data_IF_032124182699
#
_entry.id   IF_032124182699
#
_cell.length_a   1.000
_cell.length_b   1.000
_cell.length_c   1.000
_cell.angle_alpha   90.00
_cell.angle_beta   90.00
_cell.angle_gamma   90.00
#
_symmetry.space_group_name_H-M   'P 1'
#
loop_
_entity.id
_entity.type
_entity.pdbx_description
1 polymer ?
#
# COMPACT_ATOMS: atom_id res chain seq x y z
N UNK A 1 -50.71 -22.37 -67.02
CA UNK A 1 -49.77 -23.59 -67.32
C UNK A 1 -48.44 -23.27 -66.75
N UNK A 2 -48.04 -24.38 -65.22
CA UNK A 2 -47.01 -24.42 -64.94
C UNK A 2 -46.32 -25.64 -65.72
N UNK A 3 -44.94 -25.72 -65.44
CA UNK A 3 -44.05 -26.00 -64.73
C UNK A 3 -42.60 -25.48 -64.17
N UNK A 4 -41.94 -25.91 -62.86
CA UNK A 4 -41.17 -26.59 -62.73
C UNK A 4 -39.47 -26.08 -62.53
N UNK A 5 -39.10 -25.26 -62.15
CA UNK A 5 -38.36 -25.80 -60.56
C UNK A 5 -36.97 -25.73 -60.62
N UNK A 6 -36.66 -24.28 -59.37
CA UNK A 6 -36.25 -25.12 -57.96
C UNK A 6 -35.37 -23.67 -58.17
N UNK A 7 -35.28 -22.83 -56.63
CA UNK A 7 -34.50 -23.81 -55.25
C UNK A 7 -34.90 -22.41 -54.06
N UNK A 8 -35.57 -22.96 -53.08
CA UNK A 8 -35.68 -23.75 -52.09
C UNK A 8 -35.09 -22.75 -50.96
N UNK A 9 -35.73 -22.05 -50.08
CA UNK A 9 -36.09 -21.79 -48.87
C UNK A 9 -34.62 -21.47 -48.05
N UNK A 10 -34.05 -20.86 -47.38
CA UNK A 10 -33.48 -20.84 -46.26
C UNK A 10 -33.30 -19.28 -45.53
N UNK A 11 -34.29 -18.59 -45.02
CA UNK A 11 -33.78 -17.05 -44.56
C UNK A 11 -34.64 -17.34 -43.28
N UNK A 12 -34.53 -18.42 -42.36
CA UNK A 12 -34.37 -18.28 -41.01
C UNK A 12 -33.56 -19.39 -40.03
N UNK A 13 -31.65 -18.69 -40.42
CA UNK A 13 -31.30 -19.50 -39.52
C UNK A 13 -30.29 -18.51 -39.15
N UNK A 14 -29.96 -17.56 -38.46
CA UNK A 14 -28.60 -16.40 -38.37
C UNK A 14 -29.10 -15.32 -37.17
N UNK A 15 -29.88 -16.43 -36.08
CA UNK A 15 -30.32 -15.18 -34.69
C UNK A 15 -30.00 -15.93 -33.59
N UNK A 16 -28.91 -17.04 -33.45
CA UNK A 16 -28.63 -17.79 -32.49
C UNK A 16 -26.94 -18.27 -32.44
N UNK A 17 -25.76 -17.08 -32.21
CA UNK A 17 -24.97 -17.41 -32.30
C UNK A 17 -24.02 -16.16 -31.63
N UNK A 18 -24.63 -14.93 -30.73
CA UNK A 18 -23.68 -14.38 -30.69
C UNK A 18 -24.15 -13.99 -29.43
N UNK A 19 -24.31 -14.70 -28.03
CA UNK A 19 -24.98 -14.53 -26.76
C UNK A 19 -23.74 -16.01 -26.31
N UNK A 20 -22.42 -16.49 -26.68
CA UNK A 20 -21.35 -17.24 -25.68
C UNK A 20 -20.43 -17.13 -25.81
N UNK A 21 -19.59 -15.87 -26.45
CA UNK A 21 -18.14 -15.32 -26.41
C UNK A 21 -17.92 -14.15 -25.40
N UNK A 22 -19.29 -13.37 -24.57
CA UNK A 22 -18.84 -12.38 -23.24
C UNK A 22 -18.44 -13.35 -22.08
N UNK A 23 -19.14 -14.07 -22.01
CA UNK A 23 -18.78 -15.00 -21.08
C UNK A 23 -17.20 -16.10 -20.60
N UNK A 24 -16.89 -15.79 -21.68
CA UNK A 24 -15.30 -16.57 -22.11
C UNK A 24 -13.87 -15.71 -21.74
N UNK A 25 -14.73 -14.36 -21.84
CA UNK A 25 -13.33 -13.39 -22.07
C UNK A 25 -13.33 -12.75 -20.42
N UNK A 26 -14.43 -13.17 -19.69
CA UNK A 26 -15.03 -12.76 -18.07
C UNK A 26 -13.98 -13.58 -17.08
N UNK A 27 -13.48 -15.11 -17.76
CA UNK A 27 -13.22 -15.94 -16.85
C UNK A 27 -11.52 -16.15 -16.99
N UNK A 28 -11.12 -15.18 -18.30
CA UNK A 28 -9.58 -15.33 -18.50
C UNK A 28 -8.78 -14.18 -17.30
N UNK A 29 -9.43 -13.34 -17.50
CA UNK A 29 -9.20 -12.51 -16.16
C UNK A 29 -8.96 -12.76 -15.09
N UNK A 30 -9.15 -14.02 -14.15
CA UNK A 30 -9.32 -14.20 -13.16
C UNK A 30 -8.24 -15.35 -12.72
N UNK A 31 -7.75 -16.02 -13.53
CA UNK A 31 -6.30 -17.04 -13.74
C UNK A 31 -5.08 -16.44 -14.08
N UNK A 32 -4.25 -15.98 -13.69
CA UNK A 32 -3.08 -15.86 -13.61
C UNK A 32 -2.27 -15.06 -12.34
N UNK A 33 -1.48 -16.16 -11.59
CA UNK A 33 -0.79 -16.04 -10.45
C UNK A 33 -1.48 -15.76 -9.19
N UNK A 34 -2.43 -17.40 -8.66
CA UNK A 34 -2.37 -17.39 -7.60
C UNK A 34 -1.25 -18.41 -7.31
N UNK A 35 0.30 -17.49 -7.20
CA UNK A 35 1.20 -17.68 -6.17
C UNK A 35 0.46 -18.38 -4.88
N UNK A 36 0.26 -19.53 -4.35
CA UNK A 36 0.01 -20.11 -3.01
C UNK A 36 0.85 -19.42 -2.34
N UNK A 37 -0.19 -18.23 -1.65
CA UNK A 37 0.31 -18.09 -0.62
C UNK A 37 0.99 -19.23 0.25
N UNK A 38 2.38 -18.31 0.78
CA UNK A 38 2.68 -19.63 1.92
C UNK A 38 1.34 -20.25 3.13
N UNK A 39 2.07 -21.69 3.36
CA UNK A 39 0.73 -21.83 4.18
C UNK A 39 0.82 -20.86 5.33
N UNK A 40 -0.03 -20.06 6.08
CA UNK A 40 -0.53 -19.34 6.63
C UNK A 40 -0.68 -19.94 8.29
N UNK A 41 0.28 -19.90 9.14
CA UNK A 41 -0.26 -20.63 10.64
C UNK A 41 -1.31 -20.37 11.15
N UNK A 42 -2.04 -21.41 12.00
CA UNK A 42 -3.65 -21.45 12.20
C UNK A 42 -3.64 -20.74 13.68
N UNK A 43 -4.82 -19.90 14.16
CA UNK A 43 -4.59 -19.20 15.16
C UNK A 43 -5.19 -20.54 16.22
N UNK A 44 -4.57 -21.12 17.34
CA UNK A 44 -4.63 -21.89 18.21
C UNK A 44 -6.08 -21.48 18.87
N UNK A 45 -6.32 -22.98 18.98
CA UNK A 45 -7.61 -23.21 19.71
C UNK A 45 -8.61 -22.39 20.88
N UNK A 46 -7.38 -22.22 21.61
CA UNK A 46 -7.13 -21.28 22.59
C UNK A 46 -7.11 -19.79 22.53
N UNK A 47 -7.28 -19.52 21.34
CA UNK A 47 -6.62 -17.49 21.00
C UNK A 47 -5.75 -17.60 21.22
N UNK A 48 -4.52 -18.04 21.69
CA UNK A 48 -3.70 -17.40 22.01
C UNK A 48 -2.71 -17.41 21.27
N UNK A 49 -2.03 -16.23 20.93
CA UNK A 49 -0.66 -16.56 19.58
C UNK A 49 0.01 -15.63 19.76
N UNK A 50 1.25 -16.58 19.98
CA UNK A 50 2.35 -15.78 20.43
C UNK A 50 3.67 -15.63 19.45
N UNK A 51 4.23 -14.75 19.34
CA UNK A 51 5.16 -14.26 18.41
C UNK A 51 6.35 -14.34 19.40
N UNK A 52 7.24 -14.24 18.71
CA UNK A 52 8.98 -14.69 18.89
C UNK A 52 9.83 -14.29 17.91
N UNK A 53 10.75 -12.99 18.53
CA UNK A 53 11.50 -12.46 17.50
C UNK A 53 12.95 -13.00 17.89
N UNK A 54 13.52 -14.23 16.80
CA UNK A 54 14.46 -14.99 16.89
C UNK A 54 15.36 -14.40 16.27
N UNK A 55 15.46 -13.13 15.28
CA UNK A 55 16.10 -12.63 14.71
C UNK A 55 17.13 -11.35 15.32
N UNK A 56 16.93 -10.98 16.95
CA UNK A 56 16.96 -9.89 18.07
C UNK A 56 16.22 -8.77 16.79
N UNK A 57 15.83 -8.10 15.76
CA UNK A 57 14.99 -7.54 15.04
C UNK A 57 14.03 -6.81 16.18
N UNK A 58 14.31 -5.46 16.56
CA UNK A 58 12.90 -4.72 16.36
C UNK A 58 12.14 -4.48 15.61
N UNK A 59 10.54 -5.45 16.04
CA UNK A 59 9.59 -5.03 15.23
C UNK A 59 9.09 -4.29 15.27
N UNK A 60 9.08 -3.15 15.08
CA UNK A 60 7.88 -2.10 14.99
C UNK A 60 6.47 -2.60 14.51
N UNK A 61 5.56 -1.79 14.50
CA UNK A 61 3.99 -2.16 13.89
C UNK A 61 4.10 -3.03 12.74
N UNK A 62 3.85 -4.06 12.37
CA UNK A 62 3.57 -5.27 11.49
C UNK A 62 2.51 -6.06 11.36
N UNK A 63 2.06 -5.67 10.26
CA UNK A 63 0.92 -6.50 9.61
C UNK A 63 1.22 -8.00 9.70
N UNK A 64 0.40 -8.79 10.58
CA UNK A 64 0.63 -10.17 10.50
C UNK A 64 -0.67 -11.18 10.45
N UNK A 65 -0.98 -11.94 9.96
CA UNK A 65 -1.74 -12.67 8.98
C UNK A 65 -1.71 -14.44 9.61
N UNK A 66 -2.81 -14.78 9.89
CA UNK A 66 -3.24 -16.27 10.56
C UNK A 66 -4.64 -16.74 10.32
N UNK A 67 -4.37 -18.23 9.93
CA UNK A 67 -5.76 -18.85 9.29
C UNK A 67 -7.14 -19.02 10.93
N UNK A 68 -7.97 -18.44 10.64
CA UNK A 68 -8.60 -18.36 11.76
C UNK A 68 -9.93 -19.67 11.63
N UNK A 69 -10.71 -20.28 12.70
CA UNK A 69 -11.63 -21.18 12.57
C UNK A 69 -13.13 -19.92 12.80
N UNK A 70 -13.61 -20.23 11.91
CA UNK A 70 -14.74 -19.25 11.79
C UNK A 70 -16.01 -19.56 13.09
N UNK A 71 -15.98 -21.34 13.33
CA UNK A 71 -16.90 -21.92 14.20
C UNK A 71 -16.45 -21.89 15.99
N UNK A 72 -15.31 -21.61 15.51
CA UNK A 72 -14.40 -21.24 17.13
C UNK A 72 -14.63 -20.07 17.12
N UNK A 73 -14.76 -18.90 16.31
CA UNK A 73 -14.40 -17.88 16.77
C UNK A 73 -15.23 -16.82 15.25
N UNK A 74 -16.37 -17.07 15.45
CA UNK A 74 -17.43 -15.88 14.59
C UNK A 74 -17.47 -14.45 14.65
N UNK A 75 -16.83 -14.28 13.56
CA UNK A 75 -17.01 -12.35 13.32
C UNK A 75 -18.02 -11.76 13.92
N UNK A 76 -17.59 -10.52 14.11
CA UNK A 76 -18.87 -9.59 14.83
C UNK A 76 -18.64 -9.99 16.92
N UNK A 77 -18.09 -10.60 16.96
CA UNK A 77 -18.33 -11.25 18.91
C UNK A 77 -16.90 -11.20 19.17
N UNK A 78 -15.68 -10.87 18.47
CA UNK A 78 -14.47 -10.79 18.85
C UNK A 78 -13.96 -9.51 19.78
N UNK A 79 -12.64 -9.90 20.35
CA UNK A 79 -11.90 -8.86 20.74
C UNK A 79 -10.63 -9.90 20.58
N UNK A 80 -9.55 -8.61 20.14
CA UNK A 80 -8.23 -9.18 20.25
C UNK A 80 -7.33 -8.35 21.20
N UNK A 81 -6.83 -9.07 22.57
CA UNK A 81 -6.06 -8.06 22.95
C UNK A 81 -4.99 -8.48 23.28
N UNK A 82 -3.84 -7.42 23.33
CA UNK A 82 -2.78 -7.69 23.75
C UNK A 82 -2.11 -8.01 25.51
N UNK A 83 -0.83 -8.14 25.93
CA UNK A 83 -1.00 -8.65 27.01
C UNK A 83 -0.98 -7.54 28.28
N UNK A 84 -1.04 -6.06 28.43
CA UNK A 84 -1.68 -5.15 28.78
C UNK A 84 -2.98 -5.22 28.88
N UNK A 85 -3.64 -5.83 28.33
CA UNK A 85 -5.32 -6.44 28.32
C UNK A 85 -6.03 -5.03 27.18
N UNK A 86 -4.59 -4.11 26.69
CA UNK A 86 -5.04 -3.40 25.47
C UNK A 86 -6.18 -4.05 24.17
N UNK A 87 -6.80 -3.11 23.56
CA UNK A 87 -7.49 -3.49 22.22
C UNK A 87 -6.82 -3.34 20.95
N UNK A 88 -6.40 -4.31 19.99
CA UNK A 88 -5.84 -4.77 19.08
C UNK A 88 -6.74 -4.64 18.11
N UNK A 89 -6.65 -3.61 17.36
CA UNK A 89 -7.62 -3.27 15.68
C UNK A 89 -7.16 -4.77 15.00
N UNK A 90 -8.13 -5.64 14.53
CA UNK A 90 -8.06 -6.67 13.66
C UNK A 90 -9.24 -7.00 12.26
N UNK A 91 -8.97 -7.41 11.52
CA UNK A 91 -10.26 -7.82 11.03
C UNK A 91 -9.86 -8.57 10.21
N UNK A 92 -11.19 -9.72 9.79
CA UNK A 92 -11.34 -10.93 9.11
C UNK A 92 -11.80 -10.78 7.84
N UNK A 93 -11.39 -11.56 7.05
CA UNK A 93 -11.66 -11.96 5.68
C UNK A 93 -11.74 -13.11 5.10
N UNK A 94 -12.33 -13.30 4.54
CA UNK A 94 -12.71 -14.70 4.27
C UNK A 94 -12.58 -16.06 6.01
N UNK A 95 -11.31 -16.67 5.62
CA UNK A 95 -10.63 -17.53 6.87
C UNK A 95 -9.41 -16.82 7.35
N UNK A 96 -9.26 -15.57 7.29
CA UNK A 96 -7.57 -15.31 7.64
C UNK A 96 -8.40 -13.84 8.54
N UNK A 97 -7.55 -13.83 9.75
CA UNK A 97 -7.54 -12.87 10.96
C UNK A 97 -5.93 -11.98 10.20
N UNK A 98 -6.10 -10.56 9.83
CA UNK A 98 -4.99 -9.66 10.08
C UNK A 98 -4.95 -9.04 11.19
N UNK A 99 -4.25 -8.60 12.43
CA UNK A 99 -3.94 -7.51 12.97
C UNK A 99 -2.64 -7.07 12.75
N UNK A 100 -2.25 -5.91 13.29
CA UNK A 100 -0.81 -5.23 13.49
C UNK A 100 -0.21 -5.40 14.81
N UNK A 101 0.92 -6.21 15.16
CA UNK A 101 1.73 -6.76 15.57
C UNK A 101 2.89 -5.77 15.78
N UNK A 102 3.08 -5.52 17.21
CA UNK A 102 5.04 -5.40 18.11
C UNK A 102 5.53 -6.39 18.45
N UNK A 103 6.58 -6.67 18.25
CA UNK A 103 7.33 -7.77 18.93
C UNK A 103 8.60 -7.09 19.37
N UNK A 104 8.93 -7.08 21.27
CA UNK A 104 10.26 -6.14 21.39
C UNK A 104 10.95 -6.90 20.88
N UNK A 105 12.41 -6.65 20.44
CA UNK A 105 13.56 -7.03 20.11
C UNK A 105 14.35 -8.33 20.97
N UNK A 106 14.27 -9.51 20.41
CA UNK A 106 14.59 -10.33 20.98
C UNK A 106 14.12 -11.02 22.04
N UNK A 107 12.51 -10.86 21.72
CA UNK A 107 11.50 -10.97 22.89
C UNK A 107 10.26 -11.76 22.34
N UNK A 108 8.96 -11.32 22.72
CA UNK A 108 7.99 -12.10 22.07
C UNK A 108 6.69 -11.04 22.94
N UNK A 109 5.59 -11.73 21.81
CA UNK A 109 4.28 -10.70 22.06
C UNK A 109 3.49 -11.91 22.35
N UNK A 110 2.23 -11.48 23.08
CA UNK A 110 1.47 -12.49 23.10
C UNK A 110 -0.06 -11.56 22.80
N UNK A 111 -0.76 -12.21 22.05
CA UNK A 111 -1.80 -11.75 21.80
C UNK A 111 -3.49 -12.63 22.17
N UNK A 112 -4.09 -12.35 22.26
CA UNK A 112 -5.23 -13.57 23.03
C UNK A 112 -6.97 -13.12 21.80
N UNK A 113 -7.46 -13.65 21.46
CA UNK A 113 -8.53 -13.39 20.58
C UNK A 113 -9.19 -14.46 21.29
N UNK A 114 -10.42 -13.77 21.97
CA UNK A 114 -11.56 -13.57 22.58
C UNK A 114 -12.88 -13.71 22.20
N UNK A 115 -13.46 -14.47 22.76
CA UNK A 115 -15.06 -13.97 22.52
C UNK A 115 -15.40 -12.61 23.63
N UNK A 116 -16.07 -11.47 22.26
CA UNK A 116 -16.89 -10.62 23.08
C UNK A 116 -18.78 -10.41 23.18
N UNK A 117 -18.87 -9.74 23.87
CA UNK A 117 -20.24 -9.57 23.60
C UNK A 117 -20.95 -8.66 22.20
N UNK A 118 -20.01 -7.75 21.95
CA UNK A 118 -19.75 -7.01 21.29
C UNK A 118 -18.30 -7.50 20.07
N UNK A 119 -19.06 -6.48 18.79
CA UNK A 119 -17.47 -6.30 17.86
C UNK A 119 -16.10 -5.36 18.62
N UNK A 120 -15.21 -5.96 18.86
CA UNK A 120 -14.25 -4.47 19.10
C UNK A 120 -13.53 -5.07 18.46
N UNK A 121 -13.39 -5.32 16.65
CA UNK A 121 -12.55 -5.49 16.02
C UNK A 121 -11.67 -4.11 15.28
N UNK A 122 -12.45 -2.83 15.82
CA UNK A 122 -12.66 -1.17 15.36
C UNK A 122 -12.05 -0.58 16.41
N UNK A 123 -11.42 -1.04 17.94
CA UNK A 123 -10.76 -0.63 18.77
C UNK A 123 -9.55 -0.30 18.78
N UNK A 124 -9.33 0.87 19.02
CA UNK A 124 -7.47 1.74 19.21
C UNK A 124 -7.38 1.90 17.11
N UNK A 125 -8.49 1.46 16.38
CA UNK A 125 -7.97 1.68 14.96
C UNK A 125 -7.52 3.40 15.07
N UNK A 126 -6.53 3.70 14.56
CA UNK A 126 -6.42 5.04 13.76
C UNK A 126 -6.55 5.27 12.11
N UNK A 127 -6.76 3.89 11.37
CA UNK A 127 -6.48 3.87 10.15
C UNK A 127 -7.41 4.78 9.47
N UNK A 128 -8.22 5.02 8.59
CA UNK A 128 -9.51 5.79 8.30
C UNK A 128 -9.10 5.90 6.43
N UNK A 129 -10.24 5.29 5.70
CA UNK A 129 -10.57 5.75 4.76
C UNK A 129 -11.22 6.84 4.17
N UNK A 130 -11.47 7.35 3.15
CA UNK A 130 -12.09 8.45 2.77
C UNK A 130 -12.64 9.01 1.45
N UNK A 131 -13.51 8.77 0.61
CA UNK A 131 -13.73 9.15 -1.46
C UNK A 131 -14.57 10.55 -1.01
N UNK A 132 -13.76 11.58 -2.03
CA UNK A 132 -14.44 12.78 -1.90
C UNK A 132 -13.75 12.96 -3.95
N UNK A 133 -14.70 13.83 -4.10
CA UNK A 133 -14.26 14.58 -5.56
C UNK A 133 -12.59 15.00 -5.50
N UNK A 134 -11.74 14.70 -4.72
CA UNK A 134 -10.87 14.80 -4.87
C UNK A 134 -9.78 13.74 -4.85
N UNK A 135 -10.90 12.46 -4.69
CA UNK A 135 -9.77 10.96 -4.40
C UNK A 135 -10.05 10.07 -3.41
N UNK A 136 -9.52 8.89 -3.18
CA UNK A 136 -9.34 8.26 -2.07
C UNK A 136 -7.95 8.61 -1.26
N UNK A 137 -8.56 8.87 -0.20
CA UNK A 137 -7.78 9.36 1.16
C UNK A 137 -7.76 8.15 2.23
N UNK A 138 -6.56 7.46 2.53
CA UNK A 138 -6.09 6.68 3.12
C UNK A 138 -5.56 7.20 4.37
N UNK A 139 -5.60 7.18 5.61
CA UNK A 139 -4.73 7.92 6.57
C UNK A 139 -4.60 6.83 7.87
N UNK A 140 -3.48 6.86 8.82
CA UNK A 140 -3.30 6.65 10.12
C UNK A 140 -2.88 7.68 10.81
N UNK A 141 -1.99 7.57 12.14
CA UNK A 141 -2.03 8.53 12.92
C UNK A 141 -0.40 9.09 12.40
N UNK A 142 0.29 8.77 10.94
CA UNK A 142 1.65 9.58 11.10
C UNK A 142 1.57 9.55 9.89
N UNK A 143 0.77 9.28 8.68
CA UNK A 143 1.12 9.78 7.19
C UNK A 143 -0.81 9.33 6.60
N UNK A 144 -0.83 10.57 5.91
CA UNK A 144 -2.35 10.71 4.89
C UNK A 144 -1.81 10.54 3.41
N UNK A 145 -2.14 9.74 2.63
CA UNK A 145 -1.68 9.56 1.19
C UNK A 145 -3.46 9.77 0.43
N UNK A 146 -3.37 10.47 -0.70
CA UNK A 146 -4.36 10.80 -1.17
C UNK A 146 -4.17 9.91 -3.04
N UNK A 147 -5.00 9.08 -3.37
CA UNK A 147 -5.09 8.40 -4.41
C UNK A 147 -5.82 8.72 -5.21
N UNK A 148 -5.99 8.38 -5.96
CA UNK A 148 -7.17 8.53 -7.39
C UNK A 148 -8.43 7.95 -6.84
N UNK A 149 -9.24 8.61 -7.18
CA UNK A 149 -10.87 8.04 -6.95
C UNK A 149 -10.94 6.70 -7.73
N UNK A 150 -11.75 5.62 -7.26
CA UNK A 150 -11.87 4.45 -7.48
C UNK A 150 -12.71 4.68 -8.48
N UNK A 151 -12.37 3.50 -9.60
CA UNK A 151 -13.50 3.14 -10.66
C UNK A 151 -12.34 2.70 -12.57
N UNK A 152 -12.53 3.12 -13.27
CA UNK A 152 -12.15 3.03 -14.62
C UNK A 152 -11.61 4.29 -15.37
N UNK A 153 -10.44 4.31 -15.96
CA UNK A 153 -10.22 5.43 -16.90
C UNK A 153 -10.25 5.04 -17.86
N UNK A 154 -10.46 5.09 -18.96
CA UNK A 154 -10.49 4.31 -20.64
C UNK A 154 -10.72 5.39 -21.53
N UNK A 155 -10.04 5.65 -21.75
CA UNK A 155 -9.66 6.37 -23.38
C UNK A 155 -10.46 6.17 -24.40
N UNK A 156 -11.37 7.07 -25.40
CA UNK A 156 -11.10 6.54 -26.34
C UNK A 156 -10.40 5.88 -27.53
N UNK A 157 -9.10 6.36 -27.50
CA UNK A 157 -7.97 5.82 -28.00
C UNK A 157 -6.85 6.29 -27.19
N UNK A 158 -5.80 5.04 -26.76
CA UNK A 158 -4.75 5.25 -25.81
C UNK A 158 -4.08 6.76 -25.77
N UNK A 159 -4.05 7.08 -24.69
CA UNK A 159 -3.45 8.36 -24.08
C UNK A 159 -1.80 8.32 -23.83
N UNK A 160 -1.44 9.47 -24.08
CA UNK A 160 -0.25 9.09 -23.41
C UNK A 160 0.00 9.24 -22.20
N UNK A 161 0.84 8.60 -21.60
CA UNK A 161 0.90 8.22 -20.07
C UNK A 161 0.55 9.73 -18.91
N UNK A 162 1.46 10.34 -19.68
CA UNK A 162 1.29 11.68 -18.99
C UNK A 162 -0.17 12.62 -18.62
N UNK A 163 -0.90 11.74 -19.61
CA UNK A 163 -2.37 12.44 -19.53
C UNK A 163 -3.37 11.68 -18.49
N UNK A 164 -2.79 10.73 -18.19
CA UNK A 164 -3.11 9.51 -17.17
C UNK A 164 -2.53 9.87 -15.80
N UNK A 165 -3.53 10.38 -14.78
CA UNK A 165 -3.25 10.17 -13.22
C UNK A 165 -1.87 9.29 -12.98
N UNK A 166 -1.24 9.65 -12.07
CA UNK A 166 -0.59 8.38 -11.68
C UNK A 166 -1.11 7.61 -10.39
N UNK A 167 -0.24 6.57 -9.73
CA UNK A 167 -1.29 5.69 -8.86
C UNK A 167 -0.90 6.49 -7.11
N UNK A 168 -0.10 7.60 -7.12
CA UNK A 168 -0.18 8.41 -5.97
C UNK A 168 -0.44 9.84 -6.30
N UNK A 169 -1.82 10.85 -5.86
CA UNK A 169 -1.50 12.16 -6.22
C UNK A 169 -1.24 12.78 -5.22
N UNK A 170 -1.21 12.59 -4.21
CA UNK A 170 -0.14 13.38 -2.82
C UNK A 170 -0.08 12.78 -1.46
N UNK A 171 0.67 13.09 -0.50
CA UNK A 171 0.95 12.57 0.25
C UNK A 171 1.30 13.60 1.43
N UNK A 172 0.70 13.01 2.69
CA UNK A 172 1.01 14.36 4.03
C UNK A 172 1.52 13.47 4.91
N UNK A 173 2.36 13.96 5.93
CA UNK A 173 2.86 13.56 6.82
C UNK A 173 1.52 13.81 8.55
N UNK A 174 2.25 13.45 9.11
CA UNK A 174 1.07 14.11 10.59
C UNK A 174 1.87 15.19 10.74
N UNK A 175 1.19 16.56 10.96
CA UNK A 175 1.40 17.44 11.58
C UNK A 175 1.43 18.92 10.46
N UNK A 176 1.20 18.41 8.84
CA UNK A 176 1.51 18.97 8.18
C UNK A 176 -0.01 19.49 7.48
N UNK A 177 -0.06 20.57 6.84
CA UNK A 177 -1.17 21.01 6.51
C UNK A 177 -1.63 20.94 4.82
N UNK A 178 -0.27 21.28 4.55
CA UNK A 178 -0.18 20.96 3.00
C UNK A 178 0.15 19.64 2.24
N UNK A 179 -0.83 18.85 1.58
CA UNK A 179 -0.53 17.81 0.68
C UNK A 179 0.89 18.18 -0.32
N UNK A 180 1.91 17.13 -0.52
CA UNK A 180 2.92 17.05 -1.12
C UNK A 180 3.07 15.97 -2.27
N UNK A 181 4.04 16.10 -2.71
CA UNK A 181 4.47 14.92 -3.57
C UNK A 181 3.38 14.62 -4.47
N UNK A 182 3.52 12.95 -5.46
CA UNK A 182 2.62 12.23 -6.30
C UNK A 182 3.21 11.69 -7.05
N UNK A 183 2.79 11.46 -8.10
CA UNK A 183 3.48 10.21 -9.24
C UNK A 183 3.35 10.16 -10.66
N UNK A 184 3.75 10.32 -11.22
CA UNK A 184 3.34 10.26 -12.93
C UNK A 184 4.22 9.15 -13.45
N UNK A 185 4.48 8.29 -14.97
CA UNK A 185 4.54 7.64 -15.12
C UNK A 185 5.81 8.53 -16.62
N UNK A 186 7.15 7.97 -16.53
CA UNK A 186 7.85 8.54 -17.11
C UNK A 186 8.24 7.35 -18.62
N UNK A 187 7.70 7.45 -19.66
CA UNK A 187 7.63 6.94 -20.43
C UNK A 187 7.03 7.29 -21.99
N UNK A 188 7.26 7.04 -23.44
CA UNK A 188 6.69 6.77 -24.52
C UNK A 188 5.13 5.95 -24.36
N UNK A 189 5.49 5.51 -24.00
CA UNK A 189 3.95 3.98 -23.72
C UNK A 189 2.64 5.09 -23.62
N UNK A 190 1.56 4.21 -24.42
CA UNK A 190 0.19 5.22 -24.00
C UNK A 190 -0.72 3.82 -23.18
N UNK A 191 -1.53 4.84 -22.30
CA UNK A 191 -2.22 3.71 -21.30
C UNK A 191 -3.74 3.93 -22.16
N UNK A 192 -3.99 2.61 -22.57
CA UNK A 192 -5.32 2.23 -23.29
C UNK A 192 -6.30 1.97 -22.02
N UNK A 193 -5.93 1.93 -21.04
CA UNK A 193 -6.94 1.64 -19.39
C UNK A 193 -5.97 1.86 -18.01
N UNK A 194 -6.87 2.64 -17.36
CA UNK A 194 -6.76 1.90 -15.76
C UNK A 194 -7.67 2.29 -15.07
N UNK A 195 -7.43 1.17 -14.01
CA UNK A 195 -8.71 0.48 -12.71
C UNK A 195 -7.75 0.77 -11.14
N UNK A 196 -8.49 1.58 -10.45
CA UNK A 196 -8.00 2.27 -9.48
C UNK A 196 -9.33 1.54 -8.22
N UNK A 197 -9.17 0.78 -7.75
CA UNK A 197 -9.59 0.20 -6.32
C UNK A 197 -9.09 -0.28 -5.14
N UNK A 198 -9.87 0.30 -3.90
CA UNK A 198 -9.93 -0.23 -2.83
C UNK A 198 -9.89 -1.81 -2.58
N UNK A 199 -8.83 -2.45 -2.44
CA UNK A 199 -9.03 -3.88 -2.62
C UNK A 199 -9.09 -4.70 -1.40
N UNK A 200 -8.55 -3.74 -0.51
CA UNK A 200 -9.10 -4.23 0.94
C UNK A 200 -9.21 -3.38 1.97
N UNK A 201 -10.19 -3.19 3.06
CA UNK A 201 -10.46 -1.95 3.84
C UNK A 201 -10.82 -2.66 4.85
N UNK A 202 -10.23 -2.05 5.98
CA UNK A 202 -10.78 -2.56 7.34
C UNK A 202 -9.77 -1.91 8.33
N UNK A 203 -9.90 -2.24 9.72
CA UNK A 203 -9.63 -1.25 11.15
C UNK A 203 -8.09 -1.82 11.01
N UNK A 204 -7.26 -2.67 10.55
CA UNK A 204 -6.44 -3.24 11.14
C UNK A 204 -5.15 -2.78 9.97
N UNK A 205 -5.78 -2.95 8.51
CA UNK A 205 -5.16 -2.84 7.41
C UNK A 205 -5.99 -2.70 6.22
N UNK A 206 -5.46 -1.45 5.58
CA UNK A 206 -6.09 -1.10 3.98
C UNK A 206 -4.82 -1.24 3.01
N UNK A 207 -5.76 -1.65 1.47
CA UNK A 207 -4.17 -2.17 0.66
C UNK A 207 -5.36 -1.39 -0.68
N UNK A 208 -4.41 -0.58 -1.16
CA UNK A 208 -5.56 0.02 -3.02
C UNK A 208 -4.64 -0.50 -3.86
N UNK A 209 -4.86 -1.01 -4.94
CA UNK A 209 -4.24 -1.24 -6.18
C UNK A 209 -4.70 -0.14 -7.56
N UNK A 210 -3.44 0.43 -8.15
CA UNK A 210 -4.12 1.30 -9.53
C UNK A 210 -3.11 0.07 -10.44
N UNK A 211 -4.38 -0.27 -11.46
CA UNK A 211 -3.59 -0.74 -12.21
C UNK A 211 -3.67 -0.42 -13.92
N UNK A 212 -2.56 -0.34 -14.72
CA UNK A 212 -2.62 0.44 -15.87
C UNK A 212 -2.23 -0.73 -16.80
N UNK A 213 -2.97 -0.59 -18.58
CA UNK A 213 -2.73 -1.34 -19.24
C UNK A 213 -2.45 -0.32 -20.64
N UNK A 214 -1.44 -0.90 -21.03
CA UNK A 214 -0.56 0.16 -21.92
C UNK A 214 -0.71 -0.73 -23.12
N UNK A 215 -0.21 0.79 -24.52
CA UNK A 215 -0.08 0.13 -25.75
C UNK A 215 0.82 0.43 -26.11
N UNK A 216 1.63 -0.47 -27.29
CA UNK A 216 1.54 -1.52 -27.35
C UNK A 216 1.40 -2.30 -25.82
N UNK A 217 0.76 -3.84 -25.91
CA UNK A 217 0.41 -4.26 -24.50
C UNK A 217 1.48 -4.69 -23.74
N UNK A 218 1.27 -4.33 -22.47
CA UNK A 218 2.08 -4.30 -21.00
C UNK A 218 0.81 -4.18 -20.29
N UNK A 219 1.15 -4.42 -18.85
CA UNK A 219 0.53 -3.99 -17.48
C UNK A 219 1.82 -3.69 -16.38
N UNK A 220 1.20 -2.69 -15.80
CA UNK A 220 1.54 -2.33 -14.79
C UNK A 220 0.55 -1.82 -13.49
N UNK A 221 1.63 -2.85 -12.03
CA UNK A 221 0.43 -2.73 -11.22
C UNK A 221 1.01 -2.08 -9.81
N UNK A 222 0.64 -1.32 -9.44
CA UNK A 222 1.25 -0.74 -8.21
C UNK A 222 0.02 -0.68 -7.12
N UNK A 223 0.38 -1.37 -5.92
CA UNK A 223 -0.41 -1.82 -4.33
C UNK A 223 0.69 -1.00 -3.26
N UNK A 224 -0.64 -0.37 -2.79
CA UNK A 224 0.33 0.47 -1.27
C UNK A 224 -1.22 -0.30 -0.16
N UNK A 225 -0.30 -0.46 1.10
CA UNK A 225 -1.01 -1.30 2.00
C UNK A 225 -0.64 -0.31 3.05
N UNK A 226 -1.50 0.20 4.27
CA UNK A 226 -1.38 0.73 4.78
C UNK A 226 -1.86 -0.27 6.56
N UNK A 227 -1.55 0.34 7.26
CA UNK A 227 -2.08 -0.45 9.04
C UNK A 227 -1.91 0.55 9.82
N UNK A 228 -2.68 0.25 10.70
CA UNK A 228 -2.90 1.20 11.90
C UNK A 228 -1.01 1.18 12.80
N UNK A 229 -0.85 2.37 13.10
CA UNK A 229 0.38 2.04 14.16
C UNK A 229 1.79 2.23 13.16
N UNK A 230 1.57 2.09 11.96
CA UNK A 230 2.82 2.08 10.93
C UNK A 230 3.22 3.52 10.36
N UNK A 231 4.34 3.83 10.87
CA UNK A 231 4.87 5.21 10.17
C UNK A 231 5.23 4.87 8.73
N UNK A 232 5.38 3.77 8.06
CA UNK A 232 5.29 3.81 6.45
C UNK A 232 4.37 3.17 5.90
N UNK A 233 4.43 3.17 4.52
CA UNK A 233 3.24 2.56 4.01
C UNK A 233 4.03 2.08 2.92
N UNK A 234 3.82 0.06 2.78
CA UNK A 234 4.35 -0.48 1.94
C UNK A 234 3.55 -0.47 0.68
N UNK A 235 4.47 -0.38 -0.49
CA UNK A 235 4.44 -0.39 -2.10
C UNK A 235 5.06 -1.61 -2.71
N UNK A 236 4.29 -2.28 -3.75
CA UNK A 236 4.57 -3.66 -4.25
C UNK A 236 3.72 -3.03 -5.80
N UNK A 237 4.94 -2.99 -6.35
CA UNK A 237 5.19 -2.71 -8.22
C UNK A 237 5.31 -4.27 -8.62
N UNK A 238 4.52 -4.30 -9.45
CA UNK A 238 5.27 -5.58 -10.75
C UNK A 238 4.32 -5.50 -12.12
N UNK A 239 5.38 -4.92 -13.00
CA UNK A 239 5.15 -4.89 -14.52
C UNK A 239 6.06 -5.57 -15.43
N UNK A 240 5.03 -6.07 -16.24
CA UNK A 240 5.06 -7.02 -17.52
C UNK A 240 5.08 -5.85 -18.45
N UNK A 241 5.89 -5.97 -19.25
CA UNK A 241 6.47 -5.33 -20.30
C UNK A 241 5.46 -5.86 -21.44
N UNK A 242 5.25 -6.87 -21.43
CA UNK A 242 5.29 -7.84 -22.83
C UNK A 242 5.82 -7.60 -24.15
N UNK A 243 7.02 -7.19 -23.77
CA UNK A 243 8.18 -7.23 -24.78
C UNK A 243 8.98 -6.73 -23.76
N UNK A 244 10.66 -6.98 -24.63
CA UNK A 244 11.77 -6.22 -23.65
C UNK A 244 11.74 -4.45 -24.44
N UNK A 245 11.99 -4.14 -22.89
CA UNK A 245 11.81 -2.11 -22.93
C UNK A 245 13.45 -1.96 -23.01
N UNK A 246 14.02 -0.71 -23.90
CA UNK A 246 15.18 -0.25 -23.40
C UNK A 246 15.12 0.81 -21.82
N UNK A 247 14.47 0.03 -20.83
CA UNK A 247 14.69 0.62 -19.34
C UNK A 247 14.26 2.08 -19.02
N UNK A 248 13.30 2.19 -19.99
CA UNK A 248 12.98 3.99 -20.01
C UNK A 248 11.11 3.72 -19.76
N UNK A 249 10.43 2.77 -19.20
CA UNK A 249 9.66 3.09 -18.67
C UNK A 249 9.34 2.84 -17.27
N UNK A 250 9.68 3.87 -16.30
CA UNK A 250 9.77 4.11 -15.14
C UNK A 250 8.20 4.90 -14.30
N UNK A 251 8.21 4.63 -13.31
CA UNK A 251 7.38 4.98 -12.49
C UNK A 251 8.18 6.30 -11.92
N UNK A 252 7.52 7.63 -12.15
CA UNK A 252 8.39 8.39 -10.89
C UNK A 252 7.52 9.05 -9.78
N UNK A 253 8.00 8.49 -8.60
CA UNK A 253 7.05 9.19 -7.45
C UNK A 253 8.09 10.27 -6.73
N UNK A 254 7.55 11.34 -7.06
CA UNK A 254 8.19 12.85 -7.12
C UNK A 254 7.84 13.44 -5.66
N UNK A 255 7.76 12.73 -4.55
CA UNK A 255 7.74 12.98 -3.11
C UNK A 255 7.87 13.86 -2.69
N UNK A 256 8.85 14.83 -2.78
CA UNK A 256 9.32 15.82 -2.40
C UNK A 256 8.50 17.17 -2.97
N UNK A 257 8.20 16.76 -4.25
CA UNK A 257 7.14 17.99 -4.93
C UNK A 257 6.56 19.04 -4.37
N UNK A 258 6.34 20.08 -4.25
CA UNK A 258 5.18 21.33 -3.79
C UNK A 258 6.06 21.29 -2.11
N UNK A 259 7.45 20.64 -1.84
CA UNK A 259 7.77 20.69 -0.55
C UNK A 259 8.59 21.97 -0.39
N UNK A 260 8.01 22.99 0.66
CA UNK A 260 8.06 24.42 1.13
C UNK A 260 9.07 23.71 2.83
N UNK A 261 9.95 23.91 2.92
CA UNK A 261 10.56 23.65 4.25
C UNK A 261 10.15 24.36 5.55
N UNK A 262 8.82 24.02 5.94
CA UNK A 262 8.24 24.62 6.90
C UNK A 262 8.63 24.10 8.72
N UNK A 263 9.35 22.61 8.32
CA UNK A 263 9.85 22.15 9.62
C UNK A 263 11.18 21.45 8.77
N UNK A 264 11.74 21.10 9.98
CA UNK A 264 12.96 19.85 9.73
C UNK A 264 12.41 19.12 10.84
N UNK A 265 13.08 17.59 9.98
CA UNK A 265 12.14 16.10 10.65
C UNK A 265 14.15 15.84 10.67
N UNK A 266 14.39 15.50 12.44
CA UNK A 266 15.22 14.30 11.86
C UNK A 266 14.81 13.17 12.94
N UNK A 267 14.95 12.27 12.47
CA UNK A 267 15.24 10.96 13.12
C UNK A 267 15.76 10.48 14.12
N UNK A 268 15.33 10.62 15.64
CA UNK A 268 16.50 10.76 16.85
C UNK A 268 17.30 9.16 17.00
N UNK A 269 18.36 9.33 17.57
CA UNK A 269 19.03 7.98 17.70
C UNK A 269 17.78 7.32 18.38
N UNK A 270 17.34 5.64 18.53
CA UNK A 270 16.39 5.22 19.09
C UNK A 270 16.54 5.06 20.60
N UNK A 271 15.74 5.55 21.43
CA UNK A 271 16.09 5.52 22.76
C UNK A 271 16.11 3.83 23.24
N UNK A 272 16.81 3.27 24.32
CA UNK A 272 16.69 2.19 24.43
C UNK A 272 15.30 1.99 25.21
N UNK A 273 14.84 0.96 24.38
CA UNK A 273 13.43 0.19 24.97
C UNK A 273 12.10 0.83 24.13
N UNK A 274 12.08 1.88 22.98
CA UNK A 274 10.99 2.36 21.93
C UNK A 274 11.51 1.12 20.99
N UNK A 275 10.69 1.03 20.42
CA UNK A 275 10.43 0.24 19.16
C UNK A 275 10.51 1.06 17.72
N UNK A 276 10.38 2.29 17.92
CA UNK A 276 10.20 3.42 16.66
C UNK A 276 11.04 4.63 16.99
N UNK A 277 12.08 4.63 16.57
CA UNK A 277 13.05 6.36 16.51
C UNK A 277 11.43 7.23 16.63
N UNK A 278 11.45 8.07 17.60
CA UNK A 278 10.54 9.36 17.26
C UNK A 278 11.12 10.20 16.46
N UNK A 279 10.42 10.53 15.46
CA UNK A 279 9.98 11.58 14.36
C UNK A 279 10.13 12.79 14.95
N UNK A 280 11.17 13.29 15.54
CA UNK A 280 10.83 14.78 16.04
C UNK A 280 11.31 15.87 15.24
N UNK A 281 9.96 16.66 14.69
CA UNK A 281 9.55 17.62 13.99
C UNK A 281 9.70 19.21 14.70
N UNK A 282 10.45 20.37 14.02
CA UNK A 282 10.95 21.48 14.45
C UNK A 282 10.43 22.25 13.58
N UNK A 283 10.01 23.72 13.57
CA UNK A 283 9.85 24.61 12.99
C UNK A 283 11.26 25.04 11.96
N UNK A 284 11.49 25.12 10.45
CA UNK A 284 12.68 25.28 9.94
C UNK A 284 13.24 26.28 10.49
N UNK A 285 12.28 27.75 10.59
CA UNK A 285 12.27 29.05 10.94
C UNK A 285 13.42 29.04 12.32
N UNK A 286 12.59 27.62 13.38
CA UNK A 286 13.26 27.90 14.95
C UNK A 286 14.61 27.41 14.84
N UNK A 287 14.76 26.25 13.64
CA UNK A 287 16.45 25.50 13.70
C UNK A 287 16.99 26.78 13.07
N UNK A 288 16.74 27.12 11.97
CA UNK A 288 17.77 28.29 11.19
C UNK A 288 18.52 29.19 12.15
N UNK A 289 17.19 29.92 13.03
CA UNK A 289 17.86 30.83 14.57
C UNK A 289 18.53 30.06 15.66
N UNK A 290 18.35 28.33 15.92
CA UNK A 290 19.18 27.93 16.49
C UNK A 290 20.73 27.88 15.92
N UNK A 291 20.84 27.60 14.64
CA UNK A 291 21.83 27.52 13.63
C UNK A 291 23.09 29.21 13.74
N UNK A 292 22.01 29.74 13.14
CA UNK A 292 22.20 31.71 13.30
C UNK A 292 22.84 31.49 15.27
N UNK A 293 22.02 31.45 15.72
CA UNK A 293 23.04 31.83 17.00
C UNK A 293 23.57 31.16 17.70
N UNK A 294 24.29 29.61 17.02
CA UNK A 294 25.13 28.75 17.28
C UNK A 294 26.21 29.22 16.30
N UNK A 295 26.13 30.44 15.81
CA UNK A 295 27.43 30.42 14.89
C UNK A 295 28.84 30.21 15.84
N UNK A 296 29.92 29.40 15.01
CA UNK A 296 31.27 29.00 15.75
C UNK A 296 31.92 30.69 16.13
N UNK A 297 32.75 30.70 17.43
CA UNK A 297 33.98 31.53 17.47
C UNK A 297 34.45 30.71 15.89
N UNK A 298 35.05 32.05 15.51
CA UNK A 298 35.64 32.16 14.34
C UNK A 298 36.37 30.88 13.70
N UNK A 299 35.82 30.04 12.96
CA UNK A 299 36.67 29.23 12.32
C UNK A 299 38.15 29.19 12.11
N UNK A 300 38.64 28.29 12.75
CA UNK A 300 40.46 28.61 12.52
C UNK A 300 40.60 28.59 11.30
N UNK A 301 41.03 29.85 10.56
CA UNK A 301 41.09 30.25 9.02
C UNK A 301 43.22 29.24 9.01
N UNK A 302 42.98 28.15 8.86
CA UNK A 302 44.21 27.38 8.56
C UNK A 302 44.07 26.07 8.61
N UNK A 303 43.53 25.55 7.90
CA UNK A 303 43.90 24.16 7.90
C UNK A 303 44.40 23.44 6.40
N UNK A 304 45.77 23.73 5.97
CA UNK A 304 46.56 22.69 4.94
C UNK A 304 45.70 21.51 4.88
N UNK A 305 45.23 20.98 3.84
CA UNK A 305 45.22 19.63 3.83
C UNK A 305 46.03 19.00 4.18
N UNK A 306 46.77 17.95 4.72
CA UNK A 306 47.30 16.36 4.91
C UNK A 306 46.84 15.17 4.20
N UNK A 307 46.82 14.52 3.03
CA UNK A 307 46.40 13.61 2.63
C UNK A 307 46.59 12.47 4.08
N UNK A 308 45.46 11.94 4.16
CA UNK A 308 45.97 10.49 4.82
C UNK A 308 47.46 9.73 4.63
N UNK A 309 48.66 9.66 5.52
CA UNK A 309 49.39 8.58 4.89
C UNK A 309 49.03 7.45 4.46
N UNK A 310 49.73 6.63 3.81
CA UNK A 310 49.29 5.55 2.59
C UNK A 310 49.52 4.22 3.49
N UNK A 311 48.72 3.92 3.69
CA UNK A 311 48.63 2.50 4.17
C UNK A 311 50.11 1.66 4.10
N UNK A 312 50.61 0.99 5.18
CA UNK A 312 51.67 0.18 4.91
C UNK A 312 51.63 -1.17 5.03
N UNK A 313 51.47 -2.04 4.48
CA UNK A 313 50.87 -3.62 5.04
C UNK A 313 51.45 -4.39 5.95
#
# INVERSE_FOLDING_TARGET
MNPNSAIGTSAARWRRASRGWMAALMLILAAWAAHAAPARSRIPADGRIVLADYGIRDWGPEPVSYQIDLKAFPPGKLALLASDGSAVPFQIESNILTFVACVPKGGSAVYTLSKSATDRSSENTSLKTAEDKDGLQIANEHISILLPAQGEVKPAEPAPAAQIQGPVRAWKPKGFDKWVGGSRFSTDRRIARAVFRLVRSGPAVCEYEARYFFSPRGEYVWRIQMAAGMPIARITEEFEAGEITDGRDLLMLELHRGWEPAHIMWIGQQPEGQNIAPVTAKPFSQYIEEKKKASPAEAPVGGAGHAPAPFVP
#
